data_IF_301240373915
#
_entry.id   IF_301240373915
#
_cell.length_a   1.000
_cell.length_b   1.000
_cell.length_c   1.000
_cell.angle_alpha   90.00
_cell.angle_beta   90.00
_cell.angle_gamma   90.00
#
_symmetry.space_group_name_H-M   'P 1'
#
loop_
_entity.id
_entity.type
_entity.pdbx_description
1 polymer ?
#
# COMPACT_ATOMS: atom_id res chain seq x y z
N UNK A 1 23.90 -2.31 -14.66
CA UNK A 1 23.08 -3.10 -14.79
C UNK A 1 21.80 -2.13 -15.81
N UNK A 2 21.20 -3.13 -16.40
CA UNK A 2 20.01 -2.66 -17.44
C UNK A 2 18.88 -3.28 -16.87
N UNK A 3 17.98 -2.42 -16.30
CA UNK A 3 16.40 -2.84 -15.40
C UNK A 3 15.81 -3.44 -16.50
N UNK A 4 15.11 -4.60 -16.28
CA UNK A 4 14.15 -5.24 -16.72
C UNK A 4 12.81 -4.55 -17.26
N UNK A 5 11.98 -4.50 -18.21
CA UNK A 5 10.75 -3.60 -17.84
C UNK A 5 9.79 -4.38 -17.54
N UNK A 6 9.91 -5.50 -17.17
CA UNK A 6 8.91 -6.39 -16.34
C UNK A 6 8.94 -6.99 -15.21
N UNK A 7 10.19 -5.90 -14.72
CA UNK A 7 10.51 -6.21 -12.64
C UNK A 7 9.08 -5.05 -12.17
N UNK A 8 8.17 -6.04 -11.48
CA UNK A 8 7.34 -5.25 -10.99
C UNK A 8 8.36 -4.12 -9.43
N UNK A 9 9.66 -3.70 -9.32
CA UNK A 9 10.29 -3.16 -8.85
C UNK A 9 9.97 -1.85 -9.53
N UNK A 10 9.66 -1.92 -10.52
CA UNK A 10 10.16 -0.72 -11.42
C UNK A 10 9.03 0.29 -11.27
N UNK A 11 7.54 -0.15 -10.96
CA UNK A 11 6.25 0.66 -11.21
C UNK A 11 6.49 1.55 -9.59
N UNK A 12 6.64 2.96 -9.61
CA UNK A 12 6.42 3.57 -8.14
C UNK A 12 4.61 3.12 -7.57
N UNK A 13 3.68 2.87 -8.45
CA UNK A 13 2.29 3.00 -8.41
C UNK A 13 2.24 1.47 -7.41
N UNK A 14 3.32 0.55 -8.49
CA UNK A 14 2.63 -0.86 -7.51
C UNK A 14 3.26 -0.84 -5.86
N UNK A 15 4.81 -0.62 -6.21
CA UNK A 15 5.09 -0.24 -4.66
C UNK A 15 4.43 0.46 -3.89
N UNK A 16 3.41 1.47 -4.48
CA UNK A 16 2.70 2.50 -3.02
C UNK A 16 1.59 1.34 -2.70
N UNK A 17 1.03 0.78 -3.58
CA UNK A 17 -0.19 -0.46 -3.50
C UNK A 17 0.51 -0.97 -2.18
N UNK A 18 1.22 -1.98 -2.57
CA UNK A 18 2.12 -3.08 -1.92
C UNK A 18 2.20 -2.75 -1.17
N UNK A 19 3.00 -1.07 -0.36
CA UNK A 19 3.43 -0.48 1.41
C UNK A 19 1.86 -0.28 1.81
N UNK A 20 0.70 0.36 1.12
CA UNK A 20 -0.47 0.72 1.73
C UNK A 20 -1.03 -0.66 1.99
N UNK A 21 -1.44 -1.81 1.41
CA UNK A 21 -1.69 -2.79 1.53
C UNK A 21 -1.27 -3.90 3.10
N UNK A 22 -0.05 -3.38 3.18
CA UNK A 22 0.74 -4.16 4.31
C UNK A 22 0.39 -3.35 5.09
N UNK A 23 1.53 -1.84 5.43
CA UNK A 23 0.70 -1.00 6.36
C UNK A 23 -1.21 -1.12 6.94
N UNK A 24 -1.97 -1.39 5.98
CA UNK A 24 -3.47 -1.81 6.57
C UNK A 24 -3.85 -2.63 7.36
N UNK A 25 -2.94 -4.17 6.27
CA UNK A 25 -2.99 -5.32 7.46
C UNK A 25 -2.49 -5.55 8.28
N UNK A 26 -1.68 -4.76 8.74
CA UNK A 26 -0.18 -4.34 9.99
C UNK A 26 -0.88 -4.19 11.41
N UNK A 27 -3.13 -3.29 10.54
CA UNK A 27 -3.20 -2.64 11.93
C UNK A 27 -4.29 -3.62 12.23
N UNK A 28 -4.22 -3.51 13.50
CA UNK A 28 -5.63 -3.80 14.46
C UNK A 28 -5.76 -2.81 15.56
N UNK A 29 -7.26 -2.66 15.42
CA UNK A 29 -8.22 -3.82 15.36
C UNK A 29 -8.54 -3.09 13.71
N UNK A 30 -9.53 -4.37 13.28
CA UNK A 30 -9.67 -3.97 11.66
C UNK A 30 -10.39 -2.45 11.49
N UNK A 31 -10.34 -1.78 10.44
CA UNK A 31 -11.20 -0.59 10.00
C UNK A 31 -13.02 -1.31 9.81
N UNK A 32 -13.45 -0.59 10.96
CA UNK A 32 -14.95 -1.68 10.95
C UNK A 32 -16.07 -0.57 9.97
N UNK A 33 -15.11 0.85 9.79
CA UNK A 33 -16.18 1.79 8.19
C UNK A 33 -14.93 2.20 7.43
N UNK A 34 -15.52 2.41 6.51
CA UNK A 34 -14.85 3.40 5.45
C UNK A 34 -14.08 4.65 5.84
N UNK A 35 -15.19 5.55 6.41
CA UNK A 35 -14.26 6.46 6.83
C UNK A 35 -13.35 6.08 7.74
N UNK A 36 -12.91 5.29 8.52
CA UNK A 36 -11.81 4.74 9.35
C UNK A 36 -10.96 4.49 8.85
N UNK A 37 -11.19 3.91 7.60
CA UNK A 37 -9.97 3.12 6.43
C UNK A 37 -9.38 4.73 5.72
N UNK A 38 -10.18 5.46 5.31
CA UNK A 38 -9.78 6.51 4.72
C UNK A 38 -8.80 7.29 5.54
N UNK A 39 -9.54 7.06 7.00
CA UNK A 39 -8.57 7.99 7.85
C UNK A 39 -7.05 7.60 7.52
N UNK A 40 -7.15 6.39 8.08
CA UNK A 40 -5.59 5.58 7.76
C UNK A 40 -4.97 5.83 6.76
N UNK A 41 -5.70 5.62 5.52
CA UNK A 41 -4.69 5.62 3.86
C UNK A 41 -4.21 7.34 4.07
N UNK A 42 -4.81 8.33 4.68
CA UNK A 42 -4.54 9.54 4.68
C UNK A 42 -3.07 9.71 5.66
N UNK A 43 -3.09 8.55 6.58
CA UNK A 43 -1.57 8.80 7.90
C UNK A 43 -0.82 8.36 7.35
N UNK A 44 -0.47 7.34 6.37
CA UNK A 44 0.60 6.53 5.91
C UNK A 44 1.07 7.86 4.56
#
# INVERSE_FOLDING_TARGET
>A
MSRSPNSPDLNPMEHIWDVMERQLRAQTPPCPNISTLRDRCLDI
#
